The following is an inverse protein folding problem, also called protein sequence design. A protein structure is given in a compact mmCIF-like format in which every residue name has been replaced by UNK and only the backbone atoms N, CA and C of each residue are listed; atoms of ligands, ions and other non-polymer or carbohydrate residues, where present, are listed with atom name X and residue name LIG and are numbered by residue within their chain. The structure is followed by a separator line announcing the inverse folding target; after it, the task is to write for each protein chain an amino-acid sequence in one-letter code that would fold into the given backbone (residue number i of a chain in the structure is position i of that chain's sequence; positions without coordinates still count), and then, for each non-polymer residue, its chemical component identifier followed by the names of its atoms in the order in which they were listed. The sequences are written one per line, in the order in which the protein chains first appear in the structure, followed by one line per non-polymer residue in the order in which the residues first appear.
data_IF_776954838155
#
_entry.id   IF_776954838155
#
_cell.length_a   1.000
_cell.length_b   1.000
_cell.length_c   1.000
_cell.angle_alpha   90.00
_cell.angle_beta   90.00
_cell.angle_gamma   90.00
#
_symmetry.space_group_name_H-M   'P 1'
#
loop_
_entity.id
_entity.type
_entity.pdbx_description
1 polymer ?
#
# COMPACT_ATOMS: atom_id res chain seq x y z
N UNK A 1 -7.90 8.42 -13.15
CA UNK A 1 -7.12 8.61 -11.96
C UNK A 1 -5.69 7.66 -12.28
N UNK A 2 -5.67 7.02 -12.18
CA UNK A 2 -4.65 5.34 -12.23
C UNK A 2 -3.86 5.72 -13.80
N UNK A 3 -4.44 5.72 -14.76
CA UNK A 3 -3.87 5.75 -16.28
C UNK A 3 -2.85 7.00 -16.18
N UNK A 4 -3.20 8.13 -15.59
CA UNK A 4 -2.45 9.37 -15.28
C UNK A 4 -1.70 9.53 -14.58
N UNK A 5 -1.34 8.57 -13.38
CA UNK A 5 -0.53 8.44 -12.57
C UNK A 5 0.69 7.25 -12.96
N UNK A 6 0.63 6.92 -13.92
CA UNK A 6 1.64 6.10 -14.55
C UNK A 6 2.42 6.78 -15.22
N UNK A 7 2.26 7.86 -15.52
CA UNK A 7 2.67 8.90 -16.96
C UNK A 7 3.22 9.99 -16.13
N UNK A 8 2.93 10.55 -14.46
CA UNK A 8 2.55 11.97 -14.34
C UNK A 8 2.93 11.68 -13.19
N UNK A 9 3.39 12.46 -12.67
CA UNK A 9 3.22 12.95 -10.97
C UNK A 9 2.29 13.74 -10.54
N UNK A 10 1.57 13.01 -9.25
CA UNK A 10 -0.24 13.29 -8.32
C UNK A 10 0.48 15.33 -8.57
N UNK A 11 1.53 15.29 -8.33
CA UNK A 11 1.73 16.74 -8.32
C UNK A 11 1.06 17.92 -9.30
N UNK A 12 1.19 17.77 -9.96
CA UNK A 12 1.11 18.02 -11.59
C UNK A 12 -0.12 18.23 -12.59
N UNK A 13 -0.76 17.22 -11.55
CA UNK A 13 -2.33 16.50 -11.99
C UNK A 13 -2.76 17.83 -11.70
N UNK A 14 -3.73 17.79 -13.18
CA UNK A 14 -5.30 19.01 -12.80
C UNK A 14 -6.10 18.32 -13.14
N UNK A 15 -7.20 19.30 -12.49
CA UNK A 15 -8.81 18.25 -12.39
C UNK A 15 -9.00 18.50 -14.12
N UNK A 16 -8.81 19.11 -14.76
CA UNK A 16 -8.94 19.29 -16.09
C UNK A 16 -8.43 18.14 -17.18
N UNK A 17 -7.26 17.46 -16.83
CA UNK A 17 -6.50 16.43 -16.94
C UNK A 17 -7.27 15.08 -17.04
N UNK A 18 -7.47 15.00 -15.35
CA UNK A 18 -8.82 14.29 -15.11
C UNK A 18 -9.80 13.80 -15.88
N UNK A 19 -10.27 14.76 -15.99
CA UNK A 19 -11.82 15.11 -16.15
C UNK A 19 -11.63 14.46 -18.19
N UNK A 20 -10.83 15.34 -18.45
CA UNK A 20 -10.37 15.03 -20.34
C UNK A 20 -10.35 13.37 -20.00
N UNK A 21 -9.04 12.67 -19.32
CA UNK A 21 -8.91 10.91 -19.53
C UNK A 21 -9.79 10.75 -19.74
N UNK A 22 -11.07 11.10 -18.07
CA UNK A 22 -11.95 9.80 -18.39
C UNK A 22 -12.91 10.21 -18.81
N UNK A 23 -13.20 11.04 -20.08
CA UNK A 23 -14.26 11.44 -20.57
C UNK A 23 -15.85 12.04 -20.33
N UNK A 24 -14.99 12.93 -19.28
CA UNK A 24 -16.39 13.50 -18.10
C UNK A 24 -16.44 15.47 -18.07
N UNK A 25 -17.23 16.07 -18.03
CA UNK A 25 -17.46 17.19 -17.83
C UNK A 25 -16.85 17.53 -16.66
N UNK A 26 -16.29 18.65 -16.07
CA UNK A 26 -15.76 19.28 -14.65
C UNK A 26 -16.82 19.27 -13.73
N UNK A 27 -17.92 19.80 -14.51
CA UNK A 27 -19.51 19.71 -13.55
C UNK A 27 -19.70 18.33 -12.86
N UNK A 28 -19.07 17.32 -13.77
CA UNK A 28 -19.80 16.38 -13.35
C UNK A 28 -18.53 15.74 -12.51
N UNK A 29 -17.30 16.10 -12.34
CA UNK A 29 -16.51 15.96 -11.57
C UNK A 29 -16.85 15.80 -10.04
N UNK A 30 -16.75 17.15 -9.94
CA UNK A 30 -17.05 18.44 -8.94
C UNK A 30 -19.00 17.49 -8.17
N UNK A 31 -19.26 16.54 -8.91
CA UNK A 31 -20.38 16.36 -7.92
C UNK A 31 -20.02 14.99 -7.20
N UNK A 32 -18.71 14.30 -7.54
CA UNK A 32 -18.38 13.03 -6.74
C UNK A 32 -17.34 13.52 -5.52
N UNK A 33 -16.85 14.52 -6.61
CA UNK A 33 -15.07 14.51 -5.15
C UNK A 33 -14.93 16.30 -5.38
N UNK A 34 -14.71 16.62 -4.40
CA UNK A 34 -14.35 17.99 -3.98
C UNK A 34 -12.87 18.42 -4.42
N UNK A 35 -12.08 17.73 -4.37
CA UNK A 35 -10.73 18.21 -5.59
C UNK A 35 -10.26 16.85 -6.27
N UNK A 36 -9.15 16.59 -6.38
CA UNK A 36 -8.12 15.78 -7.05
C UNK A 36 -7.45 15.01 -5.92
N UNK A 37 -7.29 15.60 -4.49
CA UNK A 37 -7.12 14.87 -3.71
C UNK A 37 -8.12 13.75 -2.61
N UNK A 38 -9.54 14.28 -2.89
CA UNK A 38 -10.13 13.63 -2.28
C UNK A 38 -10.83 12.58 -3.57
N UNK A 39 -10.32 12.30 -4.87
CA UNK A 39 -10.47 11.37 -5.90
C UNK A 39 -9.44 10.53 -5.87
N UNK A 40 -7.87 10.86 -5.06
CA UNK A 40 -6.56 10.17 -5.01
C UNK A 40 -7.26 9.18 -3.52
N UNK A 41 -7.78 9.81 -2.21
CA UNK A 41 -8.03 9.10 -1.15
C UNK A 41 -9.46 7.80 -2.04
N UNK A 42 -10.61 8.25 -2.43
CA UNK A 42 -11.37 7.23 -2.70
C UNK A 42 -10.57 6.07 -3.60
N UNK A 43 -9.63 6.48 -4.79
CA UNK A 43 -9.06 5.72 -5.79
C UNK A 43 -7.93 4.66 -5.29
N UNK A 44 -7.17 5.25 -4.01
CA UNK A 44 -6.65 4.80 -3.06
C UNK A 44 -7.84 2.94 -2.07
N UNK A 45 -8.33 3.57 -1.65
CA UNK A 45 -9.61 2.69 -1.09
C UNK A 45 -10.21 1.62 -1.79
N UNK A 46 -10.13 1.90 -2.97
CA UNK A 46 -10.99 0.94 -4.15
C UNK A 46 -9.61 -0.14 -4.14
N UNK A 47 -8.62 0.61 -4.69
CA UNK A 47 -7.37 -0.43 -4.94
C UNK A 47 -6.90 -0.95 -3.24
N UNK A 48 -7.45 -0.85 -2.14
CA UNK A 48 -7.11 -1.78 -0.71
C UNK A 48 -8.16 -2.58 -0.78
N UNK A 49 -9.18 -2.20 -1.49
CA UNK A 49 -10.68 -3.36 -1.29
C UNK A 49 -10.13 -4.44 -2.05
N UNK A 50 -9.69 -4.60 -3.01
CA UNK A 50 -9.24 -4.99 -3.83
C UNK A 50 -7.87 -6.05 -3.70
N UNK A 51 -7.32 -5.64 -2.56
CA UNK A 51 -6.11 -6.23 -2.18
C UNK A 51 -6.50 -7.32 -1.37
N UNK A 52 -7.26 -7.01 -0.56
CA UNK A 52 -8.24 -7.47 0.79
C UNK A 52 -8.82 -8.21 0.36
N UNK A 53 -9.40 -8.29 -0.97
CA UNK A 53 -10.19 -9.39 -0.75
C UNK A 53 -10.18 -10.32 -2.08
N UNK A 54 -8.89 -9.95 -2.68
CA UNK A 54 -7.51 -11.12 -3.34
C UNK A 54 -6.57 -12.03 -2.15
N UNK A 55 -6.99 -11.21 -0.95
CA UNK A 55 -6.15 -11.95 0.54
C UNK A 55 -6.81 -13.51 0.49
N UNK A 56 -7.87 -14.34 -0.30
CA UNK A 56 -7.93 -15.19 -0.45
C UNK A 56 -6.97 -16.23 -0.92
N UNK A 57 -5.52 -15.73 -1.54
CA UNK A 57 -4.33 -16.05 -1.66
C UNK A 57 -3.88 -16.99 -0.27
N UNK A 58 -3.44 -18.03 -0.28
CA UNK A 58 -2.71 -18.76 0.62
C UNK A 58 -1.26 -18.10 0.72
N UNK A 59 -1.00 -17.18 -0.15
CA UNK A 59 0.31 -16.83 0.03
C UNK A 59 0.96 -15.63 0.89
N UNK A 60 2.16 -15.62 1.52
CA UNK A 60 2.07 -14.83 2.40
C UNK A 60 1.82 -13.57 2.08
N UNK A 61 1.69 -12.65 3.48
CA UNK A 61 1.26 -11.31 2.87
C UNK A 61 2.00 -10.49 2.34
N UNK A 62 3.77 -10.68 3.04
CA UNK A 62 4.82 -9.42 2.53
C UNK A 62 5.08 -9.79 1.55
N UNK A 63 4.50 -11.18 0.86
CA UNK A 63 4.93 -11.36 -0.97
C UNK A 63 4.03 -10.84 -1.49
N UNK A 64 2.46 -10.63 -1.06
CA UNK A 64 2.10 -9.92 -1.63
C UNK A 64 1.77 -9.15 -2.10
N UNK A 65 1.83 -7.87 -0.99
CA UNK A 65 2.04 -6.44 -1.13
C UNK A 65 3.56 -5.98 -1.52
N UNK A 66 4.39 -6.60 -1.30
CA UNK A 66 6.05 -6.64 -2.51
C UNK A 66 5.39 -6.67 -3.91
N UNK A 67 4.97 -7.59 -4.30
CA UNK A 67 4.43 -7.77 -5.51
C UNK A 67 3.46 -6.74 -6.26
N UNK A 68 2.27 -6.33 -5.47
CA UNK A 68 1.69 -5.52 -5.84
C UNK A 68 2.45 -4.08 -6.07
N UNK A 69 3.22 -3.52 -5.11
CA UNK A 69 3.72 -2.40 -4.94
C UNK A 69 4.90 -2.52 -6.48
N UNK A 70 5.63 -3.60 -6.45
CA UNK A 70 6.32 -4.03 -7.69
C UNK A 70 6.06 -3.59 -9.09
N UNK A 71 4.73 -4.11 -9.51
CA UNK A 71 3.62 -4.25 -10.19
C UNK A 71 3.18 -2.16 -10.59
N UNK A 72 3.28 -1.83 -9.40
CA UNK A 72 2.43 -0.34 -9.75
C UNK A 72 3.45 0.58 -9.16
N UNK A 73 5.31 0.57 -9.33
CA UNK A 73 6.11 1.18 -8.97
C UNK A 73 6.07 2.45 -9.74
N UNK A 74 5.43 2.76 -10.79
CA UNK A 74 5.40 4.12 -11.53
C UNK A 74 4.37 5.01 -10.57
N UNK A 75 3.48 4.40 -10.35
CA UNK A 75 2.46 4.78 -9.84
C UNK A 75 2.64 5.14 -8.84
N UNK A 76 3.46 4.57 -7.74
CA UNK A 76 3.60 4.97 -6.25
C UNK A 76 4.73 6.08 -6.42
N UNK A 77 5.78 5.19 -7.67
CA UNK A 77 6.81 7.26 -7.53
C UNK A 77 6.05 8.22 -7.82
N UNK A 78 5.06 8.35 -9.02
CA UNK A 78 4.42 9.58 -9.06
C UNK A 78 3.58 9.95 -8.20
N UNK A 79 3.06 9.16 -7.06
CA UNK A 79 2.23 9.26 -5.87
C UNK A 79 3.26 10.10 -4.87
N UNK A 80 4.42 9.17 -5.16
CA UNK A 80 5.86 10.26 -3.68
C UNK A 80 6.52 11.37 -4.27
N UNK A 81 5.68 12.33 -4.64
CA UNK A 81 6.25 13.48 -4.86
C UNK A 81 6.05 14.51 -3.13
N UNK A 82 7.06 15.77 -3.54
CA UNK A 82 7.34 16.48 -2.69
C UNK A 82 5.80 17.00 -1.26
N UNK A 83 4.83 17.13 -1.88
CA UNK A 83 3.83 17.51 -1.35
C UNK A 83 2.48 16.40 -0.97
N UNK A 84 2.64 15.22 -1.56
CA UNK A 84 2.24 14.28 -1.20
C UNK A 84 2.32 13.14 -0.46
N UNK A 85 3.99 13.15 0.03
CA UNK A 85 4.65 12.49 0.71
C UNK A 85 3.89 11.83 2.52
N UNK A 86 3.15 12.43 2.89
CA UNK A 86 2.64 12.23 4.27
C UNK A 86 1.32 12.10 3.92
N UNK A 87 0.52 12.38 2.84
CA UNK A 87 -1.00 11.74 2.58
C UNK A 87 -0.40 10.29 2.25
N UNK A 88 0.57 10.40 1.22
CA UNK A 88 0.76 8.42 0.62
C UNK A 88 1.01 7.27 1.91
N UNK A 89 2.22 8.02 2.37
CA UNK A 89 2.70 7.08 3.56
C UNK A 89 1.74 6.51 5.05
N UNK A 90 0.77 7.50 4.90
CA UNK A 90 -0.40 7.94 6.58
C UNK A 90 -1.62 6.87 5.50
N UNK A 91 -1.74 6.77 4.70
CA UNK A 91 -2.69 6.09 3.86
C UNK A 91 -1.83 4.50 3.26
N UNK A 92 -1.05 4.48 2.70
CA UNK A 92 -0.44 3.42 2.88
C UNK A 92 -0.33 2.27 4.12
N UNK A 93 0.24 3.49 5.32
CA UNK A 93 -0.08 2.37 6.78
C UNK A 93 -0.87 1.70 7.54
N UNK A 94 -2.42 2.73 6.44
CA UNK A 94 -3.78 2.47 7.36
C UNK A 94 -4.19 1.42 6.28
N UNK A 95 -4.25 1.32 4.96
CA UNK A 95 -3.76 -0.28 3.73
C UNK A 95 -3.47 -1.25 4.61
N UNK A 96 -1.91 -0.90 4.72
CA UNK A 96 -1.62 -2.04 5.39
C UNK A 96 -1.79 -3.02 6.33
N UNK A 97 -1.90 -2.16 7.37
CA UNK A 97 -2.54 -2.37 8.63
C UNK A 97 -3.81 -3.00 9.03
N UNK A 98 -4.82 -2.38 7.95
CA UNK A 98 -6.30 -3.03 8.37
C UNK A 98 -6.10 -4.26 7.17
N UNK A 99 -5.60 -4.47 6.26
CA UNK A 99 -5.33 -5.77 5.41
C UNK A 99 -4.83 -7.14 6.48
N UNK A 100 -4.23 -6.62 6.90
CA UNK A 100 -3.90 -7.56 8.38
C UNK A 100 -4.49 -7.88 9.29
N UNK A 101 -5.07 -6.81 9.75
CA UNK A 101 -6.26 -6.82 10.62
C UNK A 101 -7.65 -7.69 10.43
N UNK A 102 -7.46 -7.78 9.36
CA UNK A 102 -8.68 -8.31 8.82
C UNK A 102 -8.66 -9.98 8.41
N UNK A 103 -7.06 -9.94 7.90
CA UNK A 103 -6.67 -11.86 7.58
C UNK A 103 -6.54 -12.28 9.23
N UNK A 104 -6.73 -11.36 10.11
CA UNK A 104 -6.38 -12.11 11.46
C UNK A 104 -7.76 -12.61 11.74
N UNK A 105 -8.83 -11.98 11.57
CA UNK A 105 -10.55 -12.11 12.03
C UNK A 105 -10.69 -13.55 11.11
N UNK A 106 -10.09 -13.71 9.84
CA UNK A 106 -10.62 -15.36 9.10
C UNK A 106 -9.75 -16.35 9.41
N UNK A 107 -9.27 -16.10 10.64
CA UNK A 107 -9.16 -17.73 11.22
C UNK A 107 -7.43 -18.04 10.96
N UNK A 108 -6.98 -19.44 11.39
CA UNK A 108 -5.81 -19.97 11.55
C UNK A 108 -5.14 -19.62 9.89
N UNK A 109 -4.18 -19.46 10.23
CA UNK A 109 -3.23 -19.41 8.64
C UNK A 109 -1.54 -19.58 8.96
N UNK A 110 -0.99 -19.86 8.45
CA UNK A 110 0.62 -20.34 8.07
C UNK A 110 1.43 -18.88 7.35
N UNK A 111 0.50 -17.89 7.83
CA UNK A 111 1.47 -16.52 7.40
C UNK A 111 1.58 -15.81 9.01
N UNK A 112 3.25 -16.08 8.90
CA UNK A 112 3.96 -15.10 10.04
C UNK A 112 3.50 -14.31 10.40
N UNK A 113 3.33 -13.23 9.65
CA UNK A 113 2.65 -11.73 10.17
C UNK A 113 1.58 -12.26 10.71
N UNK A 114 0.69 -12.55 10.25
CA UNK A 114 -0.65 -12.73 10.86
C UNK A 114 -0.69 -13.29 11.71
N UNK A 115 0.11 -14.94 12.09
CA UNK A 115 0.32 -15.29 13.39
C UNK A 115 0.79 -14.06 14.88
N UNK A 116 2.40 -13.80 14.25
CA UNK A 116 2.36 -12.60 15.31
C UNK A 116 1.64 -11.91 15.72
N UNK A 117 1.07 -11.25 15.07
CA UNK A 117 -0.29 -9.89 15.28
C UNK A 117 -1.29 -10.75 16.31
N UNK A 118 -1.53 -12.18 15.57
CA UNK A 118 -2.73 -12.48 16.68
C UNK A 118 -2.07 -13.20 17.65
N UNK A 119 -0.70 -13.01 17.78
CA UNK A 119 -0.26 -13.69 19.50
C UNK A 119 0.28 -12.91 20.26
N UNK A 120 -0.06 -11.09 19.80
CA UNK A 120 0.53 -9.91 20.19
C UNK A 120 -0.45 -9.40 21.53
N UNK A 121 0.15 -9.13 22.17
CA UNK A 121 -0.41 -8.62 23.44
C UNK A 121 -1.49 -6.97 22.89
N UNK A 122 -0.75 -6.34 21.69
CA UNK A 122 -1.95 -5.51 20.96
C UNK A 122 -1.68 -5.68 19.60
N UNK A 123 -2.66 -6.58 19.13
CA UNK A 123 -2.62 -6.64 17.84
C UNK A 123 -2.47 -5.74 16.86
N UNK A 124 -3.65 -4.38 17.09
CA UNK A 124 -3.57 -2.88 16.27
C UNK A 124 -2.41 -2.45 16.11
N UNK A 125 -1.91 -2.58 17.19
CA UNK A 125 -0.08 -1.81 17.55
C UNK A 125 0.84 -2.54 16.38
N UNK A 126 0.73 -3.93 16.68
CA UNK A 126 1.89 -4.66 15.92
C UNK A 126 1.60 -4.68 14.49
N UNK A 127 0.26 -4.52 13.78
CA UNK A 127 -0.60 -4.60 12.66
C UNK A 127 0.27 -3.13 12.07
N UNK A 128 0.09 -1.75 12.66
CA UNK A 128 0.66 -0.85 12.29
C UNK A 128 2.54 -0.74 11.80
N UNK A 129 3.14 -1.48 13.44
CA UNK A 129 4.72 -1.81 13.35
C UNK A 129 4.67 -2.61 12.01
N UNK A 130 4.00 -3.73 11.87
CA UNK A 130 5.00 -4.37 10.40
C UNK A 130 4.11 -3.72 9.27
N UNK A 131 3.37 -3.09 9.15
CA UNK A 131 2.90 -2.06 7.35
C UNK A 131 4.31 -1.11 8.09
N UNK A 132 4.53 -0.42 8.93
CA UNK A 132 5.41 0.59 8.67
C UNK A 132 6.95 0.13 8.08
N UNK A 133 6.92 -1.63 9.32
CA UNK A 133 8.81 -1.68 8.33
C UNK A 133 8.38 -1.75 7.25
N UNK A 134 7.42 -2.30 6.40
CA UNK A 134 7.36 -2.91 4.98
C UNK A 134 7.51 -1.82 4.20
N UNK A 135 6.45 -0.73 4.36
CA UNK A 135 6.62 0.47 3.87
C UNK A 135 8.32 1.16 4.03
N UNK A 136 8.91 1.22 5.06
CA UNK A 136 10.27 1.89 5.40
C UNK A 136 11.33 0.65 4.10
N UNK A 137 11.15 -0.19 4.58
CA UNK A 137 11.85 -0.89 3.54
C UNK A 137 11.66 -0.78 1.91
N UNK A 138 10.36 -0.65 1.37
CA UNK A 138 9.82 0.09 0.33
C UNK A 138 10.50 1.34 0.13
N UNK A 139 10.05 2.23 0.52
CA UNK A 139 10.66 3.48 0.80
C UNK A 139 12.20 3.77 -0.05
N UNK A 140 13.03 2.57 0.96
CA UNK A 140 14.35 2.56 0.39
C UNK A 140 14.29 2.13 -0.76
N UNK A 141 14.08 0.68 -0.69
CA UNK A 141 13.89 0.33 -2.62
C UNK A 141 13.74 1.25 -3.64
N UNK A 142 12.95 2.20 -3.17
CA UNK A 142 12.30 3.49 -4.45
C UNK A 142 13.68 4.12 -4.95
N UNK A 143 14.31 4.78 -3.39
CA UNK A 143 15.13 5.83 -3.52
C UNK A 143 16.54 5.29 -3.82
N UNK A 144 16.40 4.09 -3.73
CA UNK A 144 17.60 3.03 -4.62
C UNK A 144 17.09 2.55 -5.99
N UNK A 145 16.25 3.72 -6.14
CA UNK A 145 16.01 2.93 -7.92
C UNK A 145 15.35 1.53 -7.96
N UNK A 146 14.85 0.70 -7.25
CA UNK A 146 14.46 -1.08 -7.25
C UNK A 146 15.63 -1.69 -7.83
N UNK A 147 17.23 -0.96 -7.36
CA UNK A 147 18.51 -1.79 -7.69
C UNK A 147 18.82 -3.57 -7.13
N UNK A 148 17.92 -3.48 -5.94
CA UNK A 148 17.78 -4.97 -5.18
C UNK A 148 16.52 -5.78 -5.80
N UNK A 149 17.32 -7.21 -6.55
CA UNK A 149 15.99 -8.24 -7.11
C UNK A 149 14.69 -8.21 -6.07
N UNK A 150 13.85 -8.76 -6.62
CA UNK A 150 12.29 -8.52 -6.23
C UNK A 150 12.48 -9.71 -4.83
N UNK A 151 13.14 -10.73 -5.22
CA UNK A 151 13.41 -12.06 -4.67
C UNK A 151 13.83 -11.70 -3.38
N UNK A 152 15.27 -11.11 -3.08
CA UNK A 152 15.94 -11.04 -2.51
C UNK A 152 15.31 -10.02 -1.31
N UNK A 153 14.61 -9.04 -2.07
CA UNK A 153 13.54 -7.29 -0.93
C UNK A 153 13.14 -8.24 -0.33
N UNK A 154 11.97 -9.34 -1.02
CA UNK A 154 10.67 -10.16 -0.07
C UNK A 154 11.81 -10.95 1.00
N UNK A 155 12.13 -11.93 0.87
CA UNK A 155 13.65 -12.39 1.95
C UNK A 155 13.75 -11.88 2.51
N UNK A 156 14.82 -10.90 2.78
CA UNK A 156 14.75 -9.30 3.65
C UNK A 156 13.63 -9.12 4.32
N UNK A 157 12.29 -8.59 3.41
CA UNK A 157 11.45 -8.06 4.42
C UNK A 157 10.49 -9.50 5.37
N UNK A 158 10.72 -10.42 5.09
CA UNK A 158 10.37 -11.88 6.06
C UNK A 158 11.19 -11.97 6.83
N UNK A 159 12.22 -11.92 6.60
CA UNK A 159 13.50 -12.20 7.77
C UNK A 159 13.01 -11.24 8.65
N UNK A 160 13.19 -9.83 8.79
CA UNK A 160 12.71 -8.86 9.67
C UNK A 160 11.99 -9.31 10.37
N UNK A 161 10.50 -9.50 9.78
CA UNK A 161 9.60 -9.56 10.31
C UNK A 161 9.48 -11.30 11.33
N UNK A 162 10.17 -12.06 11.12
CA UNK A 162 10.19 -13.11 11.51
C UNK A 162 11.38 -12.78 13.38
N UNK A 163 12.61 -11.79 12.41
CA UNK A 163 13.16 -11.34 13.89
C UNK A 163 12.30 -10.70 15.02
N UNK A 164 11.48 -9.82 14.94
CA UNK A 164 10.32 -9.09 15.34
C UNK A 164 9.69 -10.24 15.90
N UNK A 165 9.03 -10.90 15.57
CA UNK A 165 7.94 -11.87 16.25
C UNK A 165 9.10 -12.98 17.38
N UNK A 166 10.12 -13.15 16.77
CA UNK A 166 10.10 -14.12 18.05
C UNK A 166 11.33 -13.30 19.07
N UNK A 167 11.30 -12.32 18.92
CA UNK A 167 11.72 -11.10 20.25
C UNK A 167 10.65 -10.94 21.12
N UNK A 168 9.57 -11.01 20.85
CA UNK A 168 8.22 -10.67 21.46
C UNK A 168 7.75 -12.15 22.33
N UNK A 169 8.16 -13.39 22.14
CA UNK A 169 7.80 -14.58 22.86
C UNK A 169 8.74 -15.26 23.44
#
# INVERSE_FOLDING_TARGET
MLTLLEKNSFEHLTVDQICNEALLHRSSFYRYFSDKYDLLEQTLDAQISQIVDSGESEEDIIKQFVLYINDHKNLIRHLASSNSHSSLYTEMLRIFSQVILDRCKRGRTNDVVIEAVQKSDNPEMMAYVFSGSIIGAFYWWQKNNYDVPIDEFIKFAKQSVLSMSNSTL
#
